data_IF_663610093848
#
_entry.id   IF_663610093848
#
_cell.length_a   1.000
_cell.length_b   1.000
_cell.length_c   1.000
_cell.angle_alpha   90.00
_cell.angle_beta   90.00
_cell.angle_gamma   90.00
#
_symmetry.space_group_name_H-M   'P 1'
#
loop_
_entity.id
_entity.type
_entity.pdbx_description
1 polymer ?
#
# COMPACT_ATOMS: atom_id res chain seq x y z
N UNK A 1 -16.69 24.83 -69.43
CA UNK A 1 -17.42 24.41 -70.67
C UNK A 1 -18.25 22.71 -69.91
N UNK A 2 -19.27 22.89 -69.68
CA UNK A 2 -19.88 21.82 -68.95
C UNK A 2 -20.71 21.21 -70.16
N UNK A 3 -20.95 19.57 -70.54
CA UNK A 3 -22.32 19.21 -70.33
C UNK A 3 -22.25 18.05 -70.02
N UNK A 4 -23.01 17.32 -69.57
CA UNK A 4 -23.79 16.64 -68.59
C UNK A 4 -24.41 15.17 -69.19
N UNK A 5 -24.99 14.98 -67.82
CA UNK A 5 -25.41 13.91 -67.43
C UNK A 5 -26.23 12.68 -68.79
N UNK A 6 -26.21 11.49 -68.20
CA UNK A 6 -27.61 10.53 -68.58
C UNK A 6 -27.71 9.86 -67.18
N UNK A 7 -29.30 9.72 -66.87
CA UNK A 7 -29.88 8.73 -65.67
C UNK A 7 -30.71 7.79 -66.13
N UNK A 8 -30.21 6.17 -66.18
CA UNK A 8 -31.03 5.08 -66.72
C UNK A 8 -31.35 4.64 -65.75
N UNK A 9 -32.45 4.43 -65.75
CA UNK A 9 -33.98 3.69 -64.54
C UNK A 9 -33.70 2.50 -65.34
N UNK A 10 -33.37 1.37 -64.75
CA UNK A 10 -34.02 0.25 -64.97
C UNK A 10 -35.11 -0.27 -63.83
N UNK A 11 -36.58 -0.74 -64.43
CA UNK A 11 -37.59 -1.11 -63.94
C UNK A 11 -37.51 -2.78 -63.94
N UNK A 12 -37.16 -3.23 -61.98
CA UNK A 12 -37.21 -4.77 -62.17
C UNK A 12 -38.66 -5.20 -61.39
N UNK A 13 -39.23 -5.74 -62.59
CA UNK A 13 -40.51 -6.24 -62.02
C UNK A 13 -40.12 -7.57 -61.23
N UNK A 14 -40.61 -7.62 -59.85
CA UNK A 14 -40.57 -9.04 -59.00
C UNK A 14 -41.83 -9.86 -58.96
N UNK A 15 -41.84 -10.86 -59.77
CA UNK A 15 -42.48 -11.58 -59.29
C UNK A 15 -42.66 -12.50 -58.11
N UNK A 16 -44.05 -12.40 -57.50
CA UNK A 16 -44.17 -13.38 -56.03
C UNK A 16 -45.19 -14.78 -56.73
N UNK A 17 -43.91 -15.21 -56.09
CA UNK A 17 -44.36 -16.86 -55.78
C UNK A 17 -44.56 -17.12 -54.22
N UNK A 18 -45.47 -17.49 -54.00
CA UNK A 18 -46.22 -18.00 -52.73
C UNK A 18 -46.24 -19.46 -52.05
N UNK A 19 -44.81 -19.63 -52.03
CA UNK A 19 -44.58 -20.53 -50.84
C UNK A 19 -45.37 -20.98 -49.94
N UNK A 20 -45.76 -21.94 -50.05
CA UNK A 20 -46.94 -21.82 -48.58
C UNK A 20 -46.25 -23.24 -47.55
N UNK A 21 -45.23 -22.59 -46.64
CA UNK A 21 -44.52 -23.66 -45.66
C UNK A 21 -45.16 -24.27 -44.41
N UNK A 22 -45.22 -25.22 -44.45
CA UNK A 22 -46.04 -26.12 -43.31
C UNK A 22 -45.20 -25.57 -42.18
N UNK A 23 -45.00 -24.99 -41.28
CA UNK A 23 -44.45 -24.78 -39.83
C UNK A 23 -44.71 -26.06 -39.16
N UNK A 24 -43.48 -26.72 -38.84
CA UNK A 24 -43.39 -27.01 -37.63
C UNK A 24 -43.04 -26.33 -36.38
N UNK A 25 -43.97 -27.04 -35.31
CA UNK A 25 -44.03 -25.92 -34.38
C UNK A 25 -42.53 -26.52 -33.49
N UNK A 26 -41.53 -25.67 -32.64
CA UNK A 26 -40.11 -26.14 -32.47
C UNK A 26 -40.67 -26.81 -31.04
N UNK A 27 -40.73 -28.13 -30.80
CA UNK A 27 -40.45 -28.63 -29.48
C UNK A 27 -39.80 -27.38 -28.74
N UNK A 28 -40.38 -27.05 -27.55
CA UNK A 28 -39.40 -26.09 -26.24
C UNK A 28 -38.81 -26.99 -25.47
N UNK A 29 -37.70 -27.68 -25.63
CA UNK A 29 -36.79 -28.24 -24.88
C UNK A 29 -36.73 -27.35 -23.59
N UNK A 30 -37.16 -28.07 -22.46
CA UNK A 30 -37.40 -26.63 -21.31
C UNK A 30 -35.90 -27.15 -20.95
N UNK A 31 -34.59 -26.74 -20.84
CA UNK A 31 -33.85 -26.72 -20.64
C UNK A 31 -34.01 -26.21 -19.01
N UNK A 32 -34.38 -27.80 -18.22
CA UNK A 32 -34.22 -27.31 -16.65
C UNK A 32 -32.88 -26.67 -16.02
N UNK A 33 -32.80 -25.63 -15.72
CA UNK A 33 -31.63 -24.72 -14.95
C UNK A 33 -31.00 -25.72 -13.59
N UNK A 34 -30.51 -26.87 -14.07
CA UNK A 34 -29.64 -27.41 -13.04
C UNK A 34 -28.65 -27.11 -13.01
N UNK A 35 -28.50 -25.70 -11.84
CA UNK A 35 -27.44 -24.78 -11.07
C UNK A 35 -27.88 -24.73 -10.03
N UNK A 36 -27.80 -26.47 -9.43
CA UNK A 36 -27.32 -26.39 -8.03
C UNK A 36 -26.06 -25.62 -7.83
N UNK A 37 -26.26 -24.17 -7.24
CA UNK A 37 -24.50 -23.42 -6.92
C UNK A 37 -24.15 -24.91 -5.81
N UNK A 38 -23.00 -25.41 -6.40
CA UNK A 38 -22.33 -26.29 -5.09
C UNK A 38 -22.53 -25.30 -3.82
N UNK A 39 -22.89 -25.49 -2.34
CA UNK A 39 -22.66 -24.82 -1.54
C UNK A 39 -21.36 -24.87 -1.35
N UNK A 40 -21.03 -23.58 -1.07
CA UNK A 40 -19.40 -23.61 -0.55
C UNK A 40 -19.09 -24.24 0.32
N UNK A 41 -18.48 -25.19 0.68
CA UNK A 41 -17.91 -25.57 2.28
C UNK A 41 -17.17 -24.73 2.89
N UNK A 42 -17.88 -23.94 4.19
CA UNK A 42 -17.58 -23.53 5.16
C UNK A 42 -17.19 -24.42 6.28
N UNK A 43 -15.75 -23.56 6.95
CA UNK A 43 -14.88 -24.51 7.87
C UNK A 43 -14.65 -23.33 9.08
N UNK A 44 -15.13 -23.71 10.66
CA UNK A 44 -15.06 -23.14 11.72
C UNK A 44 -13.85 -23.82 12.34
N UNK A 45 -13.01 -23.31 12.60
CA UNK A 45 -11.37 -24.00 13.49
C UNK A 45 -11.66 -23.90 14.42
N UNK A 46 -11.53 -25.19 15.65
CA UNK A 46 -11.63 -24.81 17.24
C UNK A 46 -10.52 -23.78 17.45
N UNK A 47 -11.20 -23.11 18.24
CA UNK A 47 -9.85 -21.97 19.60
C UNK A 47 -9.90 -23.15 20.33
N UNK A 48 -8.44 -22.57 20.87
CA UNK A 48 -7.81 -23.66 21.94
C UNK A 48 -8.68 -22.86 23.03
N UNK A 49 -9.19 -21.66 23.07
CA UNK A 49 -9.37 -20.93 24.35
C UNK A 49 -8.62 -20.53 25.17
N UNK A 50 -7.10 -20.78 25.04
CA UNK A 50 -5.82 -20.00 25.72
C UNK A 50 -4.87 -19.98 25.49
N UNK A 51 -4.10 -18.66 25.89
CA UNK A 51 -2.87 -18.49 25.31
C UNK A 51 -1.87 -18.97 24.81
N UNK A 52 -1.78 -20.34 26.22
CA UNK A 52 -0.35 -21.37 25.92
C UNK A 52 -0.78 -22.01 24.34
N UNK A 53 -1.80 -22.30 23.66
CA UNK A 53 -2.72 -23.07 22.63
C UNK A 53 -2.22 -22.54 21.73
N UNK A 54 -1.40 -23.20 21.13
CA UNK A 54 -1.37 -22.64 19.20
C UNK A 54 -2.82 -23.02 18.27
N UNK A 55 -3.41 -21.79 18.28
CA UNK A 55 -4.34 -21.93 17.08
C UNK A 55 -4.40 -22.03 15.49
N UNK A 56 -2.88 -22.00 15.45
CA UNK A 56 -2.38 -22.35 13.54
C UNK A 56 -2.92 -23.32 13.32
N UNK A 57 -2.43 -24.90 14.20
CA UNK A 57 -2.72 -25.57 13.73
C UNK A 57 -3.81 -26.41 12.99
N UNK A 58 -4.86 -25.88 13.93
CA UNK A 58 -6.75 -25.93 13.74
C UNK A 58 -7.18 -24.87 12.44
N UNK A 59 -6.05 -23.43 12.48
CA UNK A 59 -6.74 -22.84 11.38
C UNK A 59 -6.23 -23.30 10.08
N UNK A 60 -4.95 -24.13 10.06
CA UNK A 60 -4.41 -24.56 8.69
C UNK A 60 -5.33 -25.87 8.32
N UNK A 61 -5.85 -26.61 9.27
CA UNK A 61 -6.35 -27.72 8.82
C UNK A 61 -7.74 -27.06 8.16
N UNK A 62 -8.77 -25.72 8.48
CA UNK A 62 -9.64 -25.20 8.33
C UNK A 62 -9.22 -25.02 6.34
N UNK A 63 -8.25 -24.57 6.41
CA UNK A 63 -7.52 -23.88 4.96
C UNK A 63 -7.58 -24.70 3.99
N UNK A 64 -6.94 -26.20 4.39
CA UNK A 64 -6.33 -27.25 3.77
C UNK A 64 -7.88 -27.85 3.57
N UNK A 65 -9.01 -27.60 4.26
CA UNK A 65 -10.74 -28.46 4.03
C UNK A 65 -11.29 -27.50 3.50
N UNK A 66 -10.92 -26.01 3.35
CA UNK A 66 -12.20 -25.17 2.87
C UNK A 66 -11.29 -24.04 1.91
N UNK A 67 -10.19 -23.98 1.94
CA UNK A 67 -9.45 -22.78 1.12
C UNK A 67 -9.45 -22.84 -0.39
N UNK A 68 -10.21 -24.05 -0.79
CA UNK A 68 -10.31 -24.13 -2.58
C UNK A 68 -11.86 -23.03 -2.92
N UNK A 69 -12.17 -22.13 -3.21
CA UNK A 69 -13.26 -21.55 -2.95
C UNK A 69 -14.39 -21.34 -1.52
N UNK A 70 -14.13 -22.24 -0.63
CA UNK A 70 -14.36 -21.90 0.35
C UNK A 70 -14.83 -20.80 1.31
N UNK A 71 -15.06 -21.05 2.88
CA UNK A 71 -15.46 -19.93 3.26
C UNK A 71 -14.54 -20.46 4.67
N UNK A 72 -13.28 -19.75 5.06
CA UNK A 72 -12.95 -19.90 6.98
C UNK A 72 -13.61 -18.99 8.14
N UNK A 73 -14.01 -19.53 9.02
CA UNK A 73 -15.05 -18.50 9.79
C UNK A 73 -13.75 -18.49 10.97
N UNK A 74 -13.68 -17.02 11.08
CA UNK A 74 -12.98 -17.36 12.94
C UNK A 74 -14.27 -16.29 13.80
N UNK A 75 -14.95 -16.74 14.57
CA UNK A 75 -16.30 -16.81 14.96
C UNK A 75 -16.37 -15.15 15.76
N UNK A 76 -17.27 -14.38 16.12
CA UNK A 76 -17.15 -13.36 16.84
C UNK A 76 -17.42 -14.47 18.34
N UNK A 77 -16.35 -13.19 19.28
CA UNK A 77 -16.57 -13.75 20.61
C UNK A 77 -15.52 -14.19 21.69
N UNK A 78 -14.58 -15.09 20.13
CA UNK A 78 -13.43 -15.85 20.13
C UNK A 78 -12.34 -15.40 19.82
N UNK A 79 -11.21 -15.36 21.03
CA UNK A 79 -9.99 -15.18 20.52
C UNK A 79 -8.73 -16.46 20.32
N UNK A 80 -8.30 -16.19 18.65
CA UNK A 80 -7.47 -17.42 18.38
C UNK A 80 -5.99 -17.02 18.89
N UNK A 81 -4.99 -17.57 19.24
CA UNK A 81 -3.72 -17.57 19.55
C UNK A 81 -2.95 -17.64 18.67
N UNK A 82 -2.27 -16.95 17.99
CA UNK A 82 -0.96 -17.03 16.75
C UNK A 82 0.23 -17.19 17.58
N UNK A 83 0.78 -18.27 18.11
CA UNK A 83 1.88 -18.70 17.99
C UNK A 83 3.12 -19.29 17.33
N UNK A 84 2.68 -19.73 16.22
CA UNK A 84 3.66 -20.26 14.57
C UNK A 84 3.13 -19.37 13.65
N UNK A 85 4.01 -19.05 12.51
CA UNK A 85 3.49 -18.64 11.05
C UNK A 85 2.18 -19.06 10.57
N UNK A 86 1.41 -18.42 10.33
CA UNK A 86 -0.13 -18.86 9.76
C UNK A 86 0.18 -18.77 8.41
N UNK A 87 0.97 -19.69 7.75
CA UNK A 87 0.63 -19.66 6.06
C UNK A 87 -0.78 -20.23 5.79
N UNK A 88 -0.72 -19.55 4.96
CA UNK A 88 -1.92 -19.50 3.85
C UNK A 88 -2.09 -20.55 2.79
N UNK A 89 -0.71 -21.02 2.41
CA UNK A 89 -0.78 -22.52 1.30
C UNK A 89 -2.06 -23.31 1.59
N UNK A 90 -2.35 -23.05 0.17
CA UNK A 90 -3.92 -24.21 0.51
C UNK A 90 -4.62 -23.43 -0.01
N UNK A 91 -5.25 -22.37 0.16
CA UNK A 91 -5.73 -21.03 -0.08
C UNK A 91 -5.90 -20.94 -1.33
N UNK A 92 -7.01 -20.96 -2.34
CA UNK A 92 -7.85 -20.42 -4.06
C UNK A 92 -8.54 -20.34 -3.61
N UNK A 93 -8.47 -18.78 -4.29
CA UNK A 93 -10.09 -18.30 -3.85
C UNK A 93 -11.12 -18.58 -2.29
N UNK A 94 -10.13 -18.39 -1.15
CA UNK A 94 -10.65 -18.77 0.00
C UNK A 94 -11.39 -17.24 0.17
N UNK A 95 -12.76 -17.73 1.35
CA UNK A 95 -12.97 -16.59 1.57
C UNK A 95 -12.72 -16.73 3.38
N UNK A 96 -11.43 -16.08 4.10
CA UNK A 96 -11.50 -15.74 5.29
C UNK A 96 -11.77 -14.99 5.63
N UNK A 97 -13.12 -14.75 6.87
CA UNK A 97 -13.57 -14.08 7.67
C UNK A 97 -13.17 -14.35 9.43
N UNK A 98 -12.56 -13.14 9.34
CA UNK A 98 -12.55 -12.87 10.47
C UNK A 98 -13.80 -11.98 11.58
N UNK A 99 -14.54 -12.32 12.02
CA UNK A 99 -15.08 -11.67 13.28
C UNK A 99 -14.88 -12.05 14.93
N UNK A 100 -13.91 -12.68 15.09
CA UNK A 100 -13.44 -12.41 16.42
C UNK A 100 -11.46 -11.98 15.70
N UNK A 101 -11.04 -12.46 17.35
CA UNK A 101 -9.91 -11.95 17.18
C UNK A 101 -8.73 -12.87 16.79
N UNK A 102 -7.77 -12.61 15.94
CA UNK A 102 -6.47 -13.50 16.07
C UNK A 102 -5.41 -12.41 16.71
N UNK A 103 -4.77 -12.91 17.92
CA UNK A 103 -3.90 -12.03 18.72
C UNK A 103 -2.52 -13.10 18.50
N UNK A 104 -1.42 -12.60 18.39
CA UNK A 104 -0.36 -13.01 18.32
C UNK A 104 0.46 -13.17 19.61
N UNK A 105 1.04 -14.66 20.08
CA UNK A 105 1.84 -14.70 20.99
C UNK A 105 3.33 -13.83 21.14
N UNK A 106 3.31 -13.13 22.39
CA UNK A 106 4.53 -12.41 23.15
C UNK A 106 5.85 -13.34 23.05
N UNK A 107 6.19 -14.34 22.27
CA UNK A 107 7.16 -15.30 22.50
C UNK A 107 8.08 -14.61 21.51
N UNK A 108 9.25 -13.78 22.03
CA UNK A 108 10.22 -13.06 21.70
C UNK A 108 10.81 -14.49 20.38
N UNK A 109 11.46 -15.12 21.43
CA UNK A 109 12.21 -16.06 21.07
C UNK A 109 11.60 -17.05 19.91
N UNK A 110 10.67 -17.64 19.61
CA UNK A 110 10.01 -17.68 18.51
C UNK A 110 9.74 -17.03 17.02
N UNK A 111 9.36 -15.33 17.48
CA UNK A 111 9.58 -14.68 16.48
C UNK A 111 10.94 -14.06 15.97
N UNK A 112 11.86 -14.15 16.62
CA UNK A 112 13.24 -13.52 15.98
C UNK A 112 13.21 -14.06 14.78
N UNK A 113 14.40 -13.42 13.82
CA UNK A 113 14.39 -13.80 12.50
C UNK A 113 12.83 -14.17 11.57
N UNK A 114 11.96 -14.05 11.80
CA UNK A 114 10.79 -14.47 11.04
C UNK A 114 10.42 -13.36 9.89
N UNK A 115 10.53 -13.91 8.45
CA UNK A 115 9.83 -13.23 7.77
C UNK A 115 8.63 -12.68 8.27
N UNK A 116 7.66 -13.23 8.65
CA UNK A 116 6.47 -12.84 8.61
C UNK A 116 5.77 -13.74 9.82
N UNK A 117 4.25 -12.96 10.44
CA UNK A 117 3.58 -13.72 11.18
C UNK A 117 2.28 -14.38 10.05
N UNK A 118 1.68 -13.22 9.82
CA UNK A 118 0.84 -13.59 8.51
C UNK A 118 1.49 -13.89 7.03
N UNK A 119 1.64 -15.08 7.03
CA UNK A 119 2.53 -15.51 5.17
C UNK A 119 1.71 -15.99 3.77
N UNK A 120 1.84 -14.86 2.79
CA UNK A 120 0.54 -15.38 1.86
C UNK A 120 2.07 -15.51 0.49
N UNK A 121 2.31 -17.01 0.00
CA UNK A 121 3.29 -17.00 -0.53
C UNK A 121 2.58 -17.91 -1.80
N UNK A 122 2.64 -16.90 -3.50
CA UNK A 122 1.70 -17.71 -4.17
C UNK A 122 0.45 -17.72 -4.04
N UNK A 123 -0.23 -17.19 -3.81
CA UNK A 123 -1.59 -17.27 -3.38
C UNK A 123 -2.46 -16.84 -4.15
N UNK A 124 -3.81 -17.30 -4.99
CA UNK A 124 -4.52 -16.56 -6.03
C UNK A 124 -5.99 -16.26 -5.37
N UNK A 125 -6.52 -15.16 -5.53
CA UNK A 125 -7.88 -14.91 -5.55
C UNK A 125 -8.72 -14.71 -3.74
N UNK A 126 -7.41 -14.98 -3.01
CA UNK A 126 -7.77 -15.05 -1.61
C UNK A 126 -8.87 -13.87 -0.38
N UNK A 127 -9.98 -13.75 -0.12
CA UNK A 127 -10.40 -12.98 0.96
C UNK A 127 -10.37 -12.55 2.14
N UNK A 128 -9.76 -11.65 3.08
CA UNK A 128 -9.11 -12.16 4.43
C UNK A 128 -10.20 -10.33 4.65
N UNK A 129 -11.30 -10.74 5.30
CA UNK A 129 -11.89 -9.68 5.91
C UNK A 129 -12.89 -10.21 7.38
N UNK A 130 -13.59 -9.12 7.47
CA UNK A 130 -14.28 -9.32 8.43
C UNK A 130 -16.11 -8.78 7.65
N UNK A 131 -17.01 -9.40 8.13
CA UNK A 131 -18.32 -9.19 6.93
C UNK A 131 -19.08 -7.90 7.94
N UNK A 132 -18.70 -8.38 9.50
CA UNK A 132 -19.73 -7.65 10.37
C UNK A 132 -18.81 -6.31 10.63
N UNK A 133 -17.36 -6.20 10.45
CA UNK A 133 -16.17 -5.33 10.98
C UNK A 133 -15.90 -5.39 12.35
N UNK A 134 -16.26 -6.33 13.24
CA UNK A 134 -15.89 -6.42 14.50
C UNK A 134 -14.55 -7.44 14.61
N UNK A 135 -14.34 -7.52 13.53
CA UNK A 135 -12.65 -8.36 13.37
C UNK A 135 -11.44 -7.94 13.46
N UNK A 136 -10.70 -8.51 14.26
CA UNK A 136 -9.59 -7.73 14.96
C UNK A 136 -8.34 -8.60 14.95
N UNK A 137 -7.25 -8.17 14.04
CA UNK A 137 -5.75 -8.65 14.04
C UNK A 137 -5.08 -8.07 15.04
N UNK A 138 -4.32 -8.36 16.13
CA UNK A 138 -3.95 -7.91 17.18
C UNK A 138 -2.60 -8.57 17.34
N UNK A 139 -1.31 -7.66 16.78
CA UNK A 139 -0.11 -7.89 16.91
C UNK A 139 0.37 -8.03 18.20
N UNK A 140 -0.18 -7.66 18.61
CA UNK A 140 0.39 -7.67 20.41
C UNK A 140 1.85 -7.35 20.45
N UNK A 141 2.51 -6.13 19.77
CA UNK A 141 4.12 -5.83 19.70
C UNK A 141 4.83 -4.92 20.88
N UNK A 142 3.61 -5.16 22.02
CA UNK A 142 4.17 -4.61 23.05
C UNK A 142 6.01 -4.93 23.03
N UNK A 143 6.30 -6.41 23.48
CA UNK A 143 7.31 -6.73 23.81
C UNK A 143 8.31 -6.82 22.89
N UNK A 144 7.75 -7.03 21.60
CA UNK A 144 8.86 -6.87 20.60
C UNK A 144 9.31 -5.23 20.40
N UNK A 145 8.61 -4.46 21.05
CA UNK A 145 8.88 -2.82 21.24
C UNK A 145 9.88 -2.38 22.13
N UNK A 146 9.70 -3.19 23.42
CA UNK A 146 10.80 -2.95 24.39
C UNK A 146 11.89 -3.60 24.05
N UNK A 147 11.79 -4.70 23.52
CA UNK A 147 13.09 -5.79 22.88
C UNK A 147 14.13 -4.97 22.28
N UNK A 148 13.45 -4.22 20.99
CA UNK A 148 13.68 -3.25 19.85
C UNK A 148 14.62 -2.38 20.36
N UNK A 149 13.84 -1.55 21.14
CA UNK A 149 14.61 -0.50 21.93
C UNK A 149 15.69 -0.55 22.89
N UNK A 150 15.65 -1.60 23.79
CA UNK A 150 17.07 -2.13 24.33
C UNK A 150 17.69 -3.05 23.35
N UNK A 151 17.47 -3.69 22.25
CA UNK A 151 18.56 -4.50 21.00
C UNK A 151 18.11 -3.90 19.86
N UNK A 152 18.56 -2.96 19.29
CA UNK A 152 18.06 -2.57 17.46
C UNK A 152 18.76 -4.01 17.13
N UNK A 153 19.32 -4.68 17.00
CA UNK A 153 18.70 -6.09 15.97
C UNK A 153 18.53 -7.15 16.04
N UNK A 154 17.53 -7.01 16.94
CA UNK A 154 16.06 -7.82 17.30
C UNK A 154 15.40 -7.71 15.88
N UNK A 155 15.82 -8.55 14.98
CA UNK A 155 14.75 -8.74 14.00
C UNK A 155 13.44 -9.60 14.24
N UNK A 156 12.45 -8.33 13.87
CA UNK A 156 11.09 -8.55 14.22
C UNK A 156 10.24 -9.02 13.09
N UNK A 157 9.32 -9.61 12.69
CA UNK A 157 8.84 -10.40 11.37
C UNK A 157 7.41 -9.06 11.24
N UNK A 158 6.94 -8.82 10.13
CA UNK A 158 6.26 -8.65 9.30
C UNK A 158 4.58 -8.61 9.70
N UNK A 159 3.76 -8.21 10.11
CA UNK A 159 2.67 -8.51 10.97
C UNK A 159 1.81 -9.80 9.44
N UNK A 160 1.52 -9.06 8.40
CA UNK A 160 1.07 -9.79 7.11
C UNK A 160 1.98 -9.27 6.19
N UNK A 161 2.46 -10.40 5.59
CA UNK A 161 3.15 -10.67 3.97
C UNK A 161 2.99 -11.06 3.02
N UNK A 162 2.46 -10.74 1.86
CA UNK A 162 1.92 -11.22 0.72
C UNK A 162 3.17 -11.11 -0.57
N UNK A 163 3.53 -12.46 -1.10
CA UNK A 163 4.91 -12.36 -2.20
C UNK A 163 4.59 -13.40 -2.78
N UNK A 164 5.68 -14.00 -3.59
CA UNK A 164 5.47 -15.20 -3.88
C UNK A 164 4.56 -15.23 -5.65
N UNK A 165 4.81 -13.83 -6.11
CA UNK A 165 3.60 -14.09 -7.19
C UNK A 165 2.09 -14.12 -6.91
N UNK A 166 2.24 -14.07 -6.18
CA UNK A 166 0.57 -13.66 -5.52
C UNK A 166 -0.39 -12.66 -6.15
N UNK A 167 -2.20 -13.23 -6.48
CA UNK A 167 -2.99 -12.53 -6.97
C UNK A 167 -4.43 -12.49 -7.04
N UNK A 168 -4.72 -11.30 -7.08
CA UNK A 168 -6.07 -11.54 -6.78
C UNK A 168 -6.42 -10.80 -4.75
N UNK A 169 -5.60 -10.57 -4.00
CA UNK A 169 -6.08 -11.03 -2.76
C UNK A 169 -6.70 -9.58 -2.48
N UNK A 170 -7.60 -9.51 -1.63
CA UNK A 170 -8.19 -8.43 -1.24
C UNK A 170 -8.47 -8.92 0.86
N UNK A 171 -7.79 -7.73 1.17
CA UNK A 171 -7.92 -7.68 3.01
C UNK A 171 -8.82 -6.41 2.94
N UNK A 172 -9.92 -6.58 4.01
CA UNK A 172 -10.99 -5.36 3.74
C UNK A 172 -11.56 -5.68 5.47
N UNK A 173 -11.93 -4.09 5.79
CA UNK A 173 -13.27 -4.08 6.70
C UNK A 173 -12.85 -4.82 8.06
N UNK A 174 -11.47 -4.33 8.58
CA UNK A 174 -10.61 -5.50 9.42
C UNK A 174 -10.33 -4.14 10.42
N UNK A 175 -9.87 -4.22 12.00
CA UNK A 175 -9.09 -3.31 12.66
C UNK A 175 -7.70 -4.22 13.11
N UNK A 176 -7.02 -3.55 12.58
CA UNK A 176 -5.15 -4.32 13.01
C UNK A 176 -4.61 -3.14 14.12
N UNK A 177 -4.15 -3.86 14.93
CA UNK A 177 -3.15 -3.43 16.18
C UNK A 177 -2.08 -3.52 16.00
N UNK A 178 -1.29 -2.67 16.54
CA UNK A 178 0.51 -3.08 17.90
C UNK A 178 0.97 -4.31 16.53
N UNK A 179 1.24 -4.06 15.49
CA UNK A 179 2.27 -5.06 15.07
C UNK A 179 3.94 -4.96 15.20
N UNK A 180 4.40 -5.84 15.20
CA UNK A 180 5.88 -6.13 16.31
C UNK A 180 6.78 -4.88 15.26
N UNK A 181 5.98 -5.20 14.01
CA UNK A 181 7.06 -4.49 13.35
C UNK A 181 6.08 -3.61 12.23
N UNK A 182 6.28 -3.89 10.83
CA UNK A 182 5.26 -3.19 9.30
C UNK A 182 4.21 -3.69 9.37
N UNK A 183 2.67 -3.59 9.19
CA UNK A 183 1.28 -4.00 9.33
C UNK A 183 1.16 -5.05 8.01
N UNK A 184 1.71 -3.84 7.42
CA UNK A 184 1.05 -5.24 5.40
C UNK A 184 2.17 -4.65 4.65
N UNK A 185 2.82 -5.61 4.34
CA UNK A 185 4.26 -5.70 2.92
C UNK A 185 3.34 -6.19 1.99
N UNK A 186 3.84 -5.96 0.76
CA UNK A 186 3.66 -6.89 -0.77
C UNK A 186 4.53 -6.26 -1.91
N UNK A 187 5.29 -7.72 -2.08
CA UNK A 187 5.79 -7.59 -2.83
C UNK A 187 6.11 -9.02 -3.51
N UNK A 188 7.95 -9.27 -3.86
CA UNK A 188 7.85 -10.85 -4.78
C UNK A 188 6.87 -11.04 -6.46
N UNK A 189 6.93 -9.82 -6.76
CA UNK A 189 5.75 -9.47 -8.33
C UNK A 189 4.82 -10.03 -8.15
N UNK A 190 4.05 -9.99 -6.66
CA UNK A 190 2.61 -9.95 -6.80
C UNK A 190 1.65 -9.35 -7.55
N UNK A 191 0.42 -9.26 -7.43
CA UNK A 191 -0.33 -8.44 -7.94
C UNK A 191 -1.38 -8.28 -8.09
N UNK A 192 -2.48 -6.82 -8.13
CA UNK A 192 -3.78 -6.89 -8.12
C UNK A 192 -3.96 -7.70 -6.34
N UNK A 193 -3.67 -6.68 -5.86
CA UNK A 193 -3.70 -6.61 -4.36
C UNK A 193 -4.60 -5.28 -3.51
N UNK A 194 -5.71 -5.70 -2.97
CA UNK A 194 -6.64 -4.22 -2.35
C UNK A 194 -6.35 -4.70 -0.78
N UNK A 195 -6.34 -3.28 -0.36
CA UNK A 195 -6.61 -3.00 1.11
C UNK A 195 -7.65 -1.90 1.23
N UNK A 196 -8.37 -1.97 2.01
CA UNK A 196 -9.85 -1.39 2.12
C UNK A 196 -10.51 -1.21 2.95
N UNK A 197 -10.94 -0.29 3.81
CA UNK A 197 -11.81 0.24 5.12
C UNK A 197 -11.10 -1.10 6.42
N UNK A 198 -10.34 -0.33 6.08
CA UNK A 198 -9.04 -0.62 7.35
C UNK A 198 -8.90 0.49 8.15
N UNK A 199 -9.01 0.03 9.89
CA UNK A 199 -8.65 1.13 10.89
C UNK A 199 -7.16 0.11 11.89
N UNK A 200 -6.26 1.22 11.44
CA UNK A 200 -4.68 0.66 12.02
C UNK A 200 -4.55 1.42 12.76
N UNK A 201 -3.63 1.11 14.23
CA UNK A 201 -3.48 1.41 15.01
C UNK A 201 -2.02 0.81 15.80
N UNK A 202 -0.77 1.50 16.15
CA UNK A 202 0.45 1.00 16.45
C UNK A 202 0.58 2.29 17.95
N UNK A 203 0.39 1.48 18.76
CA UNK A 203 0.83 2.20 20.37
C UNK A 203 1.12 1.28 21.55
N UNK A 204 2.46 2.16 22.36
CA UNK A 204 3.05 1.49 23.20
C UNK A 204 2.33 2.13 24.48
N UNK A 205 2.58 0.84 25.28
CA UNK A 205 2.30 0.84 26.61
C UNK A 205 3.78 1.42 27.47
N UNK A 206 4.28 1.68 27.06
CA UNK A 206 5.90 1.72 27.24
C UNK A 206 6.18 3.19 27.00
N UNK A 207 7.38 3.86 27.38
CA UNK A 207 8.05 5.17 26.77
C UNK A 207 8.63 4.69 25.40
N UNK A 208 8.91 2.97 25.37
CA UNK A 208 9.39 3.13 23.91
C UNK A 208 8.90 3.09 22.59
N UNK A 209 8.64 3.73 21.64
CA UNK A 209 8.12 3.99 20.29
C UNK A 209 7.67 2.80 19.66
N UNK A 210 6.78 2.50 19.32
CA UNK A 210 6.76 1.07 18.10
C UNK A 210 7.41 1.45 16.76
N UNK A 211 8.36 1.94 16.77
CA UNK A 211 8.77 1.83 15.34
C UNK A 211 8.86 1.07 14.59
N UNK A 212 9.22 1.61 13.38
CA UNK A 212 9.03 0.65 12.00
C UNK A 212 7.82 0.14 12.11
N UNK A 213 6.58 0.68 12.07
CA UNK A 213 5.73 0.30 11.95
C UNK A 213 4.80 0.98 11.12
N UNK A 214 5.63 0.93 9.47
CA UNK A 214 4.89 1.35 8.79
C UNK A 214 3.34 0.86 7.76
N UNK A 215 2.40 1.45 8.41
CA UNK A 215 1.35 1.18 7.62
C UNK A 215 1.37 -0.36 6.19
N UNK A 216 1.35 0.32 5.44
CA UNK A 216 1.95 -0.28 3.92
C UNK A 216 3.35 -0.40 3.40
N UNK A 217 3.93 -1.41 2.95
CA UNK A 217 5.09 -1.91 2.43
C UNK A 217 5.03 -2.34 1.00
N UNK A 218 4.55 -1.25 0.17
CA UNK A 218 4.19 -1.66 -1.13
C UNK A 218 6.09 -1.84 -2.10
N UNK A 219 6.40 -3.16 -2.00
CA UNK A 219 7.63 -3.37 -3.03
C UNK A 219 7.42 -3.78 -4.33
N UNK A 220 8.28 -4.73 -4.74
CA UNK A 220 7.94 -5.37 -6.10
C UNK A 220 7.15 -6.18 -6.39
N UNK A 221 5.58 -5.12 -6.76
CA UNK A 221 4.43 -5.51 -6.91
C UNK A 221 3.83 -4.58 -7.96
N UNK A 222 2.52 -4.88 -8.55
CA UNK A 222 2.00 -3.95 -9.48
C UNK A 222 0.28 -4.23 -9.20
N UNK A 223 -0.51 -3.46 -9.39
CA UNK A 223 -1.93 -3.10 -9.32
C UNK A 223 -1.93 -3.14 -7.55
N UNK A 224 -1.23 -2.66 -6.91
CA UNK A 224 -2.02 -2.65 -5.83
C UNK A 224 -2.94 -0.82 -4.89
N UNK A 225 -3.78 -1.37 -4.91
CA UNK A 225 -4.74 0.00 -4.02
C UNK A 225 -4.82 -0.37 -2.31
N UNK A 226 -4.86 0.65 -2.57
CA UNK A 226 -4.70 1.08 -0.41
C UNK A 226 -6.51 2.39 -0.72
N UNK A 227 -7.35 1.58 -0.11
CA UNK A 227 -8.49 2.85 -0.11
C UNK A 227 -9.50 3.08 1.38
N UNK A 228 -9.80 3.92 1.88
CA UNK A 228 -10.80 3.92 3.17
C UNK A 228 -10.02 3.63 4.19
N UNK A 229 -8.76 4.25 4.38
CA UNK A 229 -7.95 3.28 5.85
C UNK A 229 -7.29 4.95 6.86
N UNK A 230 -7.84 4.40 7.64
CA UNK A 230 -6.80 5.16 8.87
C UNK A 230 -5.70 4.59 9.35
N UNK A 231 -5.17 5.10 9.73
CA UNK A 231 -3.49 4.40 10.32
C UNK A 231 -3.28 5.67 11.42
N UNK A 232 -3.02 5.18 12.10
CA UNK A 232 -2.53 5.89 13.69
C UNK A 232 -1.07 4.96 13.71
N UNK A 233 0.76 5.37 13.71
CA UNK A 233 1.86 4.80 13.66
C UNK A 233 2.94 5.24 13.73
N UNK A 234 3.84 4.76 13.92
CA UNK A 234 5.03 5.48 14.40
C UNK A 234 6.33 5.29 13.10
N UNK A 235 5.93 5.14 11.90
CA UNK A 235 6.98 4.57 10.80
C UNK A 235 6.02 5.41 9.43
N UNK A 236 6.77 5.53 8.08
CA UNK A 236 5.68 5.59 6.90
C UNK A 236 4.03 5.38 7.10
N UNK A 237 3.35 6.06 6.45
CA UNK A 237 2.15 5.42 6.26
C UNK A 237 2.34 4.71 5.25
N UNK A 238 2.07 4.92 4.24
CA UNK A 238 2.78 4.03 3.10
C UNK A 238 3.68 4.05 2.84
N UNK A 239 4.61 3.16 2.34
CA UNK A 239 6.08 3.20 1.85
C UNK A 239 6.11 2.90 0.51
N UNK A 240 6.51 3.26 -0.47
CA UNK A 240 6.44 2.60 -2.04
C UNK A 240 8.32 2.58 -1.79
N UNK A 241 8.35 1.11 -1.85
CA UNK A 241 9.95 0.75 -1.46
C UNK A 241 10.15 0.24 -3.03
N UNK A 242 11.54 0.07 -3.37
CA UNK A 242 11.85 -0.55 -4.81
C UNK A 242 11.19 -1.56 -5.06
N UNK A 243 10.89 -1.84 -6.58
CA UNK A 243 9.66 -1.84 -7.74
C UNK A 243 8.61 -1.75 -7.58
N UNK A 244 8.09 -0.83 -5.99
CA UNK A 244 6.32 -0.62 -6.87
C UNK A 244 6.19 -0.01 -7.69
N UNK A 245 5.14 -0.36 -8.79
CA UNK A 245 4.91 0.15 -9.83
C UNK A 245 2.89 -0.25 -10.11
N UNK A 246 2.56 0.88 -10.71
CA UNK A 246 1.06 1.13 -10.67
C UNK A 246 0.27 0.89 -9.12
N UNK A 247 0.57 1.85 -8.44
CA UNK A 247 0.16 2.03 -6.98
C UNK A 247 -0.79 2.95 -6.55
N UNK A 248 -1.88 2.59 -6.20
CA UNK A 248 -3.36 3.74 -6.20
C UNK A 248 -3.42 3.53 -4.31
N UNK A 249 -3.32 5.17 -3.93
CA UNK A 249 -3.94 5.07 -2.42
C UNK A 249 -4.86 6.11 -2.47
N UNK A 250 -5.95 5.82 -2.21
CA UNK A 250 -7.39 6.84 -1.89
C UNK A 250 -7.56 6.80 -0.49
N UNK A 251 -8.14 8.15 0.13
CA UNK A 251 -9.08 8.10 1.10
C UNK A 251 -8.56 7.71 2.31
N UNK A 252 -7.40 7.80 2.19
CA UNK A 252 -6.52 7.60 3.43
C UNK A 252 -5.97 8.63 4.57
N UNK A 253 -6.58 8.05 5.23
CA UNK A 253 -5.74 9.44 7.20
C UNK A 253 -4.93 8.99 8.04
N UNK A 254 -4.42 9.75 8.23
CA UNK A 254 -2.41 8.80 8.64
C UNK A 254 -2.43 9.97 10.20
N UNK A 255 -2.09 9.67 11.00
CA UNK A 255 -1.60 10.11 12.03
C UNK A 255 -0.08 9.60 12.73
N UNK A 256 0.70 10.71 13.02
CA UNK A 256 1.80 10.41 13.89
C UNK A 256 2.94 9.74 12.93
N UNK A 257 2.80 9.51 11.46
CA UNK A 257 3.25 8.68 10.91
C UNK A 257 4.51 9.84 10.14
N UNK A 258 5.55 8.79 9.28
CA UNK A 258 6.22 9.33 8.75
C UNK A 258 5.83 9.65 7.19
N UNK A 259 5.07 10.13 6.95
CA UNK A 259 4.76 9.98 5.88
C UNK A 259 3.96 9.14 4.59
N UNK A 260 3.43 9.90 3.73
CA UNK A 260 3.35 8.88 2.20
C UNK A 260 4.36 9.19 1.20
N UNK A 261 5.52 7.78 1.43
CA UNK A 261 6.90 8.19 0.93
C UNK A 261 7.08 7.02 -0.01
N UNK A 262 7.67 7.79 -1.06
CA UNK A 262 9.19 6.77 -1.95
C UNK A 262 10.13 6.80 -1.33
N UNK A 263 10.37 5.30 -1.13
CA UNK A 263 11.65 4.84 -0.69
C UNK A 263 11.87 4.04 0.78
N UNK A 264 12.56 4.11 1.30
CA UNK A 264 14.33 4.52 0.81
C UNK A 264 14.93 3.75 -0.42
N UNK A 265 15.39 4.04 -1.42
CA UNK A 265 15.48 3.63 -2.63
C UNK A 265 17.49 4.11 -2.41
N UNK A 266 18.18 3.01 -3.63
CA UNK A 266 19.71 2.99 -3.34
C UNK A 266 20.43 2.72 -2.45
N UNK A 267 19.86 2.23 -1.35
CA UNK A 267 20.76 1.96 -0.03
C UNK A 267 21.89 0.59 -0.70
N UNK A 268 22.03 -0.01 -1.39
CA UNK A 268 22.79 -1.12 -1.85
C UNK A 268 23.25 -0.66 -2.79
N UNK A 269 24.90 -0.96 -2.90
CA UNK A 269 25.85 -0.69 -4.08
C UNK A 269 25.57 -1.64 -5.02
N UNK A 270 25.68 -0.54 -6.10
CA UNK A 270 25.28 -0.95 -7.68
C UNK A 270 24.54 -1.82 -7.98
N UNK A 271 23.44 -1.65 -7.36
CA UNK A 271 21.68 -1.64 -7.31
C UNK A 271 21.17 -0.48 -8.12
N UNK A 272 20.18 -0.55 -8.77
CA UNK A 272 19.52 0.31 -9.34
C UNK A 272 17.60 0.27 -8.79
N UNK A 273 17.33 1.15 -7.74
CA UNK A 273 15.47 0.08 -7.62
C UNK A 273 14.75 1.55 -8.05
N UNK A 274 13.99 1.21 -8.25
CA UNK A 274 13.10 1.40 -9.47
C UNK A 274 11.28 1.46 -8.44
N UNK A 275 10.73 3.03 -8.98
CA UNK A 275 9.28 3.18 -8.05
C UNK A 275 9.08 4.08 -9.12
N UNK A 276 7.49 3.70 -10.02
CA UNK A 276 6.95 4.19 -10.58
C UNK A 276 5.17 4.29 -11.09
N UNK A 277 4.65 5.21 -11.57
CA UNK A 277 2.84 5.21 -11.68
C UNK A 277 2.39 5.00 -10.63
N UNK A 278 2.80 6.07 -9.42
CA UNK A 278 2.13 5.91 -8.31
C UNK A 278 0.94 7.04 -8.06
N UNK A 279 0.25 6.89 -7.76
CA UNK A 279 -0.87 8.11 -7.48
C UNK A 279 -1.45 8.09 -5.73
N UNK A 280 -1.67 8.99 -5.40
CA UNK A 280 -2.47 9.12 -4.07
C UNK A 280 -3.00 10.25 -4.13
N UNK A 281 -4.54 9.93 -3.52
CA UNK A 281 -5.54 11.08 -3.43
C UNK A 281 -6.11 11.20 -2.44
N UNK A 282 -6.72 12.45 -2.03
CA UNK A 282 -7.73 12.53 -1.08
C UNK A 282 -7.24 11.78 0.56
N UNK A 283 -5.91 12.09 0.89
CA UNK A 283 -5.07 12.07 1.76
C UNK A 283 -5.23 13.27 3.22
N UNK A 284 -5.40 12.31 4.18
CA UNK A 284 -5.35 13.65 5.44
C UNK A 284 -3.94 13.06 6.31
N UNK A 285 -3.40 14.43 6.88
CA UNK A 285 -1.84 13.77 6.98
C UNK A 285 -2.26 14.62 8.78
N UNK A 286 -1.53 14.04 9.77
CA UNK A 286 -1.89 14.39 11.15
C UNK A 286 -0.63 13.91 11.54
N UNK A 287 0.47 15.08 12.26
CA UNK A 287 1.03 14.97 13.34
C UNK A 287 2.56 14.35 12.67
N UNK A 288 2.42 14.65 11.57
CA UNK A 288 3.36 13.28 10.59
C UNK A 288 4.82 14.01 10.44
N UNK A 289 6.13 13.52 10.35
CA UNK A 289 7.15 14.41 9.82
C UNK A 289 7.19 14.91 8.58
N UNK A 290 6.50 13.95 7.87
CA UNK A 290 5.91 14.96 6.39
C UNK A 290 4.57 14.24 6.10
N UNK A 291 3.86 15.17 5.07
CA UNK A 291 3.03 14.92 4.99
C UNK A 291 3.05 13.45 3.48
N UNK A 292 4.03 14.45 2.26
CA UNK A 292 4.61 13.47 1.45
C UNK A 292 6.13 13.66 0.96
N UNK A 293 6.44 12.40 0.65
CA UNK A 293 7.71 12.80 0.04
C UNK A 293 8.61 11.67 -0.81
N UNK A 294 9.99 12.09 -1.01
CA UNK A 294 10.99 10.73 -1.30
C UNK A 294 12.25 10.73 -0.21
N UNK A 295 12.59 9.51 -0.53
CA UNK A 295 13.91 9.21 0.29
C UNK A 295 14.90 8.64 -0.66
N UNK A 296 15.63 8.90 -0.95
CA UNK A 296 17.15 8.17 -1.64
C UNK A 296 18.43 8.38 -1.15
N UNK A 297 19.04 7.64 -1.10
CA UNK A 297 20.37 7.49 -0.61
C UNK A 297 21.39 8.59 -1.78
N UNK A 298 22.18 8.92 -1.12
CA UNK A 298 23.55 9.55 -1.82
C UNK A 298 24.28 8.35 -2.73
N UNK A 299 25.51 8.71 -3.45
CA UNK A 299 25.96 8.29 -4.86
C UNK A 299 27.09 7.09 -3.56
N UNK A 300 28.29 6.65 -4.76
CA UNK A 300 29.49 6.62 -4.05
C UNK A 300 29.64 5.34 -3.69
N UNK A 301 30.46 4.33 -3.56
CA UNK A 301 31.25 3.17 -3.35
C UNK A 301 29.82 2.05 -2.54
N UNK A 302 29.77 2.89 -1.37
CA UNK A 302 28.60 2.04 -0.30
C UNK A 302 27.02 1.99 -0.89
N UNK A 303 26.74 2.92 -2.25
CA UNK A 303 24.94 3.16 -2.31
C UNK A 303 25.27 2.67 -3.71
N UNK A 304 24.22 2.32 -4.28
CA UNK A 304 23.38 2.18 -5.52
C UNK A 304 22.82 3.84 -6.17
N UNK A 305 21.27 3.44 -7.04
CA UNK A 305 20.97 5.22 -7.54
C UNK A 305 19.93 4.64 -7.25
N UNK A 306 18.77 5.04 -7.78
CA UNK A 306 17.42 5.24 -7.61
C UNK A 306 16.53 5.74 -9.09
N UNK A 307 15.28 5.35 -9.73
CA UNK A 307 15.02 6.00 -11.05
C UNK A 307 13.22 6.11 -10.01
N UNK A 308 12.55 7.38 -9.88
CA UNK A 308 11.27 7.89 -9.51
C UNK A 308 10.71 8.35 -10.79
N UNK A 309 9.82 8.08 -11.03
CA UNK A 309 8.83 8.65 -11.84
C UNK A 309 7.39 8.19 -12.49
N UNK A 310 6.92 9.88 -12.52
CA UNK A 310 4.97 9.62 -12.68
C UNK A 310 4.73 8.98 -11.14
N UNK A 311 4.97 10.06 -10.04
CA UNK A 311 3.96 9.78 -8.88
C UNK A 311 3.91 11.38 -8.86
N UNK A 312 2.09 11.10 -8.43
CA UNK A 312 1.52 12.03 -7.89
C UNK A 312 0.74 11.76 -6.77
N UNK A 313 0.82 12.65 -5.53
CA UNK A 313 0.32 13.54 -4.44
C UNK A 313 -0.90 14.14 -4.95
N UNK A 314 -1.98 14.18 -4.98
CA UNK A 314 -3.34 14.84 -4.93
C UNK A 314 -4.26 15.13 -3.84
N UNK A 315 -4.62 16.36 -4.02
CA UNK A 315 -5.45 16.50 -2.72
C UNK A 315 -5.34 16.02 -1.29
N UNK A 316 -4.33 16.74 -0.85
CA UNK A 316 -3.40 16.21 0.49
C UNK A 316 -4.14 17.54 1.30
N UNK A 317 -4.52 17.17 2.54
CA UNK A 317 -4.77 18.39 3.81
C UNK A 317 -3.28 17.79 4.90
N UNK A 318 -2.81 18.76 5.09
CA UNK A 318 -1.57 18.93 6.07
C UNK A 318 -2.39 19.43 7.65
N UNK A 319 -1.98 18.37 8.44
CA UNK A 319 -2.64 19.11 9.63
C UNK A 319 -1.55 18.85 10.84
N UNK A 320 -0.76 19.75 11.09
CA UNK A 320 0.35 19.94 11.65
C UNK A 320 1.55 18.83 11.67
N UNK A 321 1.59 18.83 10.28
CA UNK A 321 2.91 17.70 9.61
C UNK A 321 4.42 19.09 9.98
N UNK A 322 5.95 18.29 10.28
CA UNK A 322 6.59 19.11 9.93
C UNK A 322 7.12 19.61 8.49
N UNK A 323 6.87 18.88 7.72
CA UNK A 323 6.80 19.36 5.85
C UNK A 323 5.49 19.15 5.52
N UNK A 324 5.00 19.66 4.70
CA UNK A 324 3.93 19.25 3.96
C UNK A 324 4.21 18.43 1.84
N UNK A 325 6.00 18.87 2.05
CA UNK A 325 6.12 18.08 0.80
C UNK A 325 8.01 17.96 1.44
N UNK A 326 8.98 16.84 1.29
CA UNK A 326 10.29 16.75 1.35
C UNK A 326 10.70 15.85 0.57
N UNK A 327 11.89 15.98 0.01
CA UNK A 327 12.57 14.72 -0.80
C UNK A 327 14.21 14.89 -0.37
N UNK A 328 14.60 14.18 0.11
CA UNK A 328 15.88 13.94 0.55
C UNK A 328 16.80 12.91 -0.26
N UNK A 329 17.67 13.94 -0.64
CA UNK A 329 19.10 13.29 -1.23
C UNK A 329 20.04 12.53 -0.85
N UNK A 330 20.19 12.76 0.52
CA UNK A 330 21.46 12.50 1.04
C UNK A 330 20.47 11.30 2.61
N UNK A 331 19.40 10.88 2.31
CA UNK A 331 19.13 10.40 3.30
C UNK A 331 19.82 8.65 4.12
N UNK A 332 19.89 8.65 5.17
CA UNK A 332 20.32 7.34 5.73
C UNK A 332 22.22 7.94 6.11
N UNK A 333 22.85 9.21 5.24
CA UNK A 333 24.11 9.62 5.31
C UNK A 333 24.16 10.90 6.18
N UNK A 334 25.76 11.49 6.50
CA UNK A 334 26.11 12.70 6.97
C UNK A 334 26.48 13.96 5.45
N UNK A 335 26.07 14.78 5.77
CA UNK A 335 26.32 15.95 4.82
C UNK A 335 27.61 15.79 4.45
N UNK A 336 28.59 15.42 4.79
CA UNK A 336 29.93 15.42 4.34
C UNK A 336 30.06 14.47 3.51
N UNK A 337 29.52 13.04 3.65
CA UNK A 337 29.56 12.07 2.79
C UNK A 337 28.59 12.27 1.44
N UNK A 338 27.51 13.15 1.52
CA UNK A 338 26.70 13.32 0.55
C UNK A 338 27.38 14.83 -0.46
N UNK A 339 28.14 15.23 0.34
CA UNK A 339 28.95 16.66 -0.87
C UNK A 339 30.15 15.70 -1.13
N UNK A 340 30.61 14.23 -0.74
CA UNK A 340 31.50 13.78 -1.83
C UNK A 340 30.73 12.71 -2.75
N UNK A 341 29.80 12.43 -2.78
CA UNK A 341 29.13 11.76 -2.78
C UNK A 341 27.23 12.15 -3.21
N UNK A 342 27.34 12.65 -4.19
CA UNK A 342 25.86 13.50 -4.32
C UNK A 342 25.77 11.95 -5.07
N UNK A 343 24.01 12.00 -4.54
CA UNK A 343 22.54 11.12 -5.30
C UNK A 343 22.91 11.63 -6.57
N UNK A 344 22.33 10.06 -7.36
CA UNK A 344 22.48 10.28 -8.76
C UNK A 344 21.37 9.75 -9.16
N UNK A 345 20.19 10.22 -8.44
CA UNK A 345 18.64 9.30 -8.76
C UNK A 345 18.27 10.23 -9.71
N UNK A 346 17.35 9.54 -10.58
CA UNK A 346 16.96 10.24 -11.47
C UNK A 346 14.93 11.08 -10.60
N UNK A 347 14.76 11.12 -10.36
CA UNK A 347 13.18 12.22 -9.99
C UNK A 347 12.71 12.58 -11.47
N UNK A 348 11.59 12.29 -11.60
CA UNK A 348 11.06 12.65 -13.07
C UNK A 348 9.56 12.78 -13.29
N UNK A 349 8.56 13.45 -13.62
CA UNK A 349 7.16 13.17 -13.66
C UNK A 349 6.62 13.50 -12.23
N UNK A 350 7.15 13.92 -11.07
CA UNK A 350 6.63 13.91 -9.95
C UNK A 350 5.73 15.58 -9.23
N UNK A 351 4.57 15.33 -9.07
CA UNK A 351 3.69 15.84 -9.01
C UNK A 351 3.01 15.72 -7.18
N UNK A 352 3.38 16.98 -6.98
CA UNK A 352 2.43 17.86 -5.46
C UNK A 352 1.20 18.34 -5.19
N UNK A 353 0.41 18.08 -5.64
CA UNK A 353 -0.96 18.88 -6.35
C UNK A 353 -2.03 19.05 -5.37
N UNK A 354 -2.89 20.19 -5.30
CA UNK A 354 -3.64 20.51 -4.18
C UNK A 354 -3.52 19.94 -3.16
N UNK A 355 -2.39 20.47 -2.33
CA UNK A 355 -1.83 20.79 -1.08
C UNK A 355 -2.53 21.78 -0.51
N UNK A 356 -3.38 21.82 1.28
CA UNK A 356 -3.79 22.69 2.14
C UNK A 356 -3.50 22.08 3.31
N UNK A 357 -3.59 23.44 4.31
CA UNK A 357 -3.39 23.28 5.77
C UNK A 357 -2.06 23.95 6.15
N UNK A 358 -2.37 22.99 7.37
CA UNK A 358 -0.61 23.69 7.93
C UNK A 358 -0.03 22.90 8.75
N UNK A 359 1.40 23.24 8.28
CA UNK A 359 2.20 22.53 9.26
C UNK A 359 2.70 22.65 10.55
N UNK A 360 3.58 22.10 11.27
CA UNK A 360 4.19 21.98 12.48
C UNK A 360 4.68 23.39 13.04
N UNK A 361 4.99 23.49 14.44
CA UNK A 361 6.15 24.70 14.64
C UNK A 361 7.13 24.71 14.52
N UNK A 362 7.41 23.25 14.14
CA UNK A 362 9.25 22.93 13.94
C UNK A 362 9.93 23.33 13.79
N UNK A 363 9.53 23.74 12.51
CA UNK A 363 10.39 24.20 10.65
C UNK A 363 9.77 25.79 10.37
N UNK A 364 9.21 25.77 11.47
CA UNK A 364 8.66 27.09 10.43
C UNK A 364 9.88 28.24 10.67
N UNK A 365 9.23 28.63 9.25
CA UNK A 365 8.20 29.13 8.23
C UNK A 365 8.33 28.26 6.85
N UNK A 366 9.18 26.98 6.77
CA UNK A 366 9.60 26.01 6.03
C UNK A 366 8.20 25.03 5.99
N UNK A 367 7.83 25.23 4.84
CA UNK A 367 6.77 24.38 4.76
C UNK A 367 7.10 23.56 4.08
N UNK A 368 8.19 23.16 3.15
CA UNK A 368 8.75 22.63 2.09
C UNK A 368 10.13 22.54 2.24
N UNK A 369 10.79 20.84 2.09
CA UNK A 369 12.23 21.06 2.21
C UNK A 369 12.25 19.72 1.38
N UNK A 370 13.11 20.48 -0.19
CA UNK A 370 13.54 19.86 -1.64
C UNK A 370 14.53 19.72 -1.85
N UNK A 371 15.58 18.88 -1.13
CA UNK A 371 16.85 18.71 -1.57
C UNK A 371 16.61 17.44 -2.99
N UNK A 372 16.89 18.02 -3.75
CA UNK A 372 16.63 17.13 -4.84
C UNK A 372 18.19 16.39 -5.33
N UNK A 373 18.35 15.55 -6.32
CA UNK A 373 20.18 14.61 -6.70
C UNK A 373 20.30 15.67 -7.34
N UNK A 374 21.89 16.22 -6.48
CA UNK A 374 22.82 17.29 -7.10
C UNK A 374 23.67 16.07 -8.35
N UNK A 375 24.18 14.96 -8.39
CA UNK A 375 24.50 14.22 -9.50
C UNK A 375 23.46 13.73 -10.22
N UNK A 376 21.87 13.78 -9.80
CA UNK A 376 20.91 13.40 -10.98
C UNK A 376 19.53 14.04 -11.87
N UNK A 377 18.82 13.42 -11.66
CA UNK A 377 17.52 14.55 -12.08
C UNK A 377 16.54 14.62 -11.30
N UNK A 378 16.00 16.29 -11.66
CA UNK A 378 14.68 16.05 -10.59
C UNK A 378 13.49 17.44 -10.71
N UNK A 379 12.91 16.61 -11.65
CA UNK A 379 11.61 17.07 -12.02
C UNK A 379 10.57 16.77 -11.51
N UNK A 380 10.33 18.17 -10.59
CA UNK A 380 8.93 18.05 -9.59
C UNK A 380 8.56 19.51 -10.17
N UNK A 381 6.60 19.37 -9.29
CA UNK A 381 5.96 20.36 -10.12
C UNK A 381 4.78 20.14 -8.49
N UNK A 382 5.13 21.74 -8.34
CA UNK A 382 3.91 21.61 -7.21
C UNK A 382 2.68 22.84 -7.51
N UNK A 383 1.67 22.42 -7.51
CA UNK A 383 0.09 23.09 -7.90
C UNK A 383 -0.99 23.12 -6.61
N UNK A 384 -1.86 23.98 -7.19
CA UNK A 384 -2.87 24.34 -5.83
C UNK A 384 -2.06 23.91 -4.67
N UNK A 385 -1.72 24.62 -4.72
CA UNK A 385 -0.47 24.87 -2.63
C UNK A 385 -0.97 26.03 -1.89
N UNK A 386 -2.02 25.45 -0.90
CA UNK A 386 -2.13 26.25 -0.18
C UNK A 386 -2.23 26.07 1.07
N UNK A 387 -0.70 25.57 1.81
CA UNK A 387 -0.25 25.01 2.97
C UNK A 387 0.62 26.57 3.52
N UNK A 388 -0.21 26.23 4.92
CA UNK A 388 0.52 27.69 5.54
C UNK A 388 1.63 27.36 7.00
N UNK A 389 2.74 27.95 7.55
CA UNK A 389 3.43 27.55 8.52
C UNK A 389 2.16 28.20 9.92
N UNK A 390 2.46 27.71 10.71
CA UNK A 390 1.72 28.23 12.14
C UNK A 390 1.99 29.82 12.50
N UNK A 391 3.15 30.47 11.75
CA UNK A 391 3.36 31.58 11.69
C UNK A 391 4.16 32.51 10.49
N UNK A 392 4.19 33.49 10.28
CA UNK A 392 4.97 34.07 9.34
C UNK A 392 4.07 33.70 7.68
N UNK A 393 5.26 34.03 6.75
CA UNK A 393 4.93 34.05 5.54
C UNK A 393 5.59 32.28 5.17
N UNK A 394 4.94 31.49 4.41
CA UNK A 394 5.32 30.04 4.26
C UNK A 394 6.91 30.50 3.33
N UNK A 395 7.91 29.11 3.31
CA UNK A 395 8.99 29.44 3.05
C UNK A 395 9.34 27.90 2.15
N UNK A 396 9.49 27.65 1.05
CA UNK A 396 10.08 26.65 0.23
C UNK A 396 11.58 26.59 -0.20
N UNK A 397 12.26 25.91 0.90
CA UNK A 397 13.86 25.12 1.06
C UNK A 397 13.73 24.44 -0.37
N UNK A 398 14.22 24.82 -1.33
CA UNK A 398 15.02 23.68 -2.39
C UNK A 398 16.65 24.14 -2.91
N UNK A 399 16.46 22.78 -3.42
CA UNK A 399 18.32 22.75 -3.71
C UNK A 399 17.89 21.57 -4.90
N UNK A 400 18.66 22.06 -6.14
CA UNK A 400 18.96 21.24 -7.57
C UNK A 400 18.08 20.71 -8.07
N UNK A 401 16.98 21.29 -8.22
CA UNK A 401 15.90 20.98 -8.99
C UNK A 401 15.69 21.81 -10.39
N UNK A 402 15.72 21.15 -11.41
CA UNK A 402 15.60 21.31 -12.74
C UNK A 402 14.68 22.27 -13.42
N UNK A 403 13.70 21.82 -12.69
CA UNK A 403 12.30 22.72 -13.29
C UNK A 403 11.93 23.73 -13.07
N UNK A 404 12.31 25.03 -14.06
CA UNK A 404 11.90 26.45 -14.34
C UNK A 404 10.36 26.47 -13.72
N UNK A 405 9.42 25.81 -14.16
CA UNK A 405 7.98 26.05 -13.27
C UNK A 405 7.62 24.87 -12.35
N UNK A 406 8.05 25.36 -11.60
CA UNK A 406 8.06 24.28 -9.65
C UNK A 406 6.82 24.95 -9.45
N UNK A 407 6.72 26.00 -9.94
CA UNK A 407 4.69 26.81 -9.18
C UNK A 407 4.83 27.63 -7.89
N UNK A 408 6.05 27.54 -7.77
CA UNK A 408 6.49 28.23 -6.18
C UNK A 408 7.57 29.19 -6.49
N UNK A 409 8.01 29.92 -5.21
CA UNK A 409 9.31 30.52 -5.34
C UNK A 409 10.22 30.01 -4.04
N UNK A 410 11.41 29.22 -4.55
CA UNK A 410 12.60 29.02 -3.92
C UNK A 410 12.72 29.15 -2.71
N UNK A 411 13.94 29.35 -1.84
CA UNK A 411 14.38 30.12 -0.78
C UNK A 411 15.96 28.62 -1.02
N UNK A 412 16.67 29.40 -1.02
CA UNK A 412 17.68 28.28 -0.78
C UNK A 412 17.92 27.33 0.45
N UNK A 413 18.19 26.46 0.71
CA UNK A 413 19.31 25.79 2.06
C UNK A 413 18.19 24.91 2.47
N UNK A 414 17.82 23.67 1.48
CA UNK A 414 17.53 22.90 1.54
C UNK A 414 18.43 21.52 1.81
N UNK A 415 18.13 20.87 2.75
CA UNK A 415 18.98 19.82 3.10
C UNK A 415 18.42 18.49 3.95
N UNK A 416 17.35 18.43 3.07
CA UNK A 416 16.90 16.91 3.11
C UNK A 416 15.63 16.46 4.31
#
# INVERSE_FOLDING_TARGET
MIPPNRVSHILFIVFFILLVSTEAAPSILKRTPDHTEAKRATCTPASGGDASIDDVPAIKAAISSCGTGGTIVIPAGYTYTIRSVLDFTGCTSCDFQIEGTLKISDDLSYWEGRTAIIYMSGIKGARIRSVTGTGVIDGNGQAAYDEFASNSSYARPTLHYITGASFGITVSNLKVKNPPNVFFSVTGSSTSITYSSLTMTAASESTNAPKNTDGFDIGASTYVTVSEVTVSNQDDCVAFKPGANYATVTDISCTGSHGLSVGSLGSKAGSTNTVKNVYVARATMISSTKAAGIKVYPGGPSHGTAVVSNVTWDTVTVAGCDYAAQIQSCYGEGTSYCSSYPSTASITGVHFKNFNGTTSSKYEPAVANLDCPAAGTCDVYLSGWDVKPTSGSAEYLCANIDNSSLGITCTSGATG
#
